data_IF_597833074743
#
_entry.id   IF_597833074743
#
_cell.length_a   1.000
_cell.length_b   1.000
_cell.length_c   1.000
_cell.angle_alpha   90.00
_cell.angle_beta   90.00
_cell.angle_gamma   90.00
#
_symmetry.space_group_name_H-M   'P 1'
#
loop_
_entity.id
_entity.type
_entity.pdbx_description
1 polymer ?
#
# COMPACT_ATOMS: atom_id res chain seq x y z
N UNK A 1 63.26 50.90 -0.74
CA UNK A 1 63.81 49.99 -1.54
C UNK A 1 65.15 49.86 -1.29
N UNK A 2 65.81 49.31 -0.37
CA UNK A 2 67.52 49.42 0.22
C UNK A 2 68.20 48.33 -0.94
N UNK A 3 68.78 48.35 -1.54
CA UNK A 3 69.68 47.86 -2.49
C UNK A 3 71.31 47.96 -1.81
N UNK A 4 71.42 46.92 -1.31
CA UNK A 4 73.03 47.36 -0.75
C UNK A 4 73.85 45.85 -1.60
N UNK A 5 74.99 46.81 -1.68
CA UNK A 5 76.24 45.57 -2.75
C UNK A 5 76.45 44.83 -1.91
N UNK A 6 76.44 43.47 -2.24
CA UNK A 6 77.22 42.70 -1.37
C UNK A 6 78.32 42.48 -1.38
N UNK A 7 79.49 43.26 -2.76
CA UNK A 7 80.74 43.00 -2.65
C UNK A 7 81.38 44.13 -1.83
N UNK A 8 81.05 45.57 -1.53
CA UNK A 8 81.35 46.17 -1.20
C UNK A 8 81.15 46.94 0.69
N UNK A 9 80.03 46.62 0.73
CA UNK A 9 79.21 46.86 2.17
C UNK A 9 79.06 48.37 2.31
N UNK A 10 78.70 49.37 1.50
CA UNK A 10 78.59 50.48 1.59
C UNK A 10 76.85 51.15 0.97
N UNK A 11 76.44 51.96 1.29
CA UNK A 11 75.53 52.35 1.12
C UNK A 11 75.54 53.20 -0.31
N UNK A 12 74.90 52.86 -1.24
CA UNK A 12 75.11 53.38 -2.61
C UNK A 12 74.07 54.82 -3.18
N UNK A 13 73.24 55.05 -2.29
CA UNK A 13 71.94 56.27 -2.11
C UNK A 13 70.57 55.52 -2.01
N UNK A 14 69.87 57.12 -1.51
CA UNK A 14 68.60 57.13 -0.88
C UNK A 14 67.95 58.00 -2.13
N UNK A 15 66.86 57.39 -2.67
CA UNK A 15 65.73 57.36 -3.69
C UNK A 15 64.68 58.86 -3.06
N UNK A 16 64.81 59.80 -2.84
CA UNK A 16 63.93 60.88 -2.53
C UNK A 16 63.55 61.52 -4.08
N UNK A 17 62.12 61.31 -4.90
CA UNK A 17 61.45 61.68 -5.93
C UNK A 17 61.41 60.82 -6.94
N UNK A 18 59.61 61.05 -7.38
CA UNK A 18 58.85 60.93 -8.30
C UNK A 18 59.77 61.06 -9.78
N UNK A 19 58.86 59.36 -10.09
CA UNK A 19 59.12 59.41 -11.85
C UNK A 19 58.49 59.88 -12.35
N UNK A 20 58.40 61.15 -12.80
CA UNK A 20 57.80 61.39 -13.88
C UNK A 20 58.66 62.31 -15.45
N UNK A 21 59.77 62.20 -15.38
CA UNK A 21 60.24 62.22 -16.36
C UNK A 21 61.65 62.00 -17.21
N UNK A 22 60.67 60.64 -18.18
CA UNK A 22 62.37 59.87 -18.91
C UNK A 22 61.32 60.00 -20.68
N UNK A 23 62.19 60.61 -22.12
CA UNK A 23 62.19 60.00 -22.69
C UNK A 23 61.72 59.11 -23.80
N UNK A 24 60.65 58.93 -24.32
CA UNK A 24 60.34 57.98 -25.00
C UNK A 24 61.14 57.42 -26.22
N UNK A 25 62.50 56.51 -25.80
CA UNK A 25 63.51 55.92 -27.15
C UNK A 25 62.83 54.83 -28.13
N UNK A 26 62.18 55.28 -29.45
CA UNK A 26 62.31 54.08 -29.93
C UNK A 26 63.18 52.88 -30.53
N UNK A 27 62.65 51.75 -30.18
CA UNK A 27 63.43 50.88 -30.66
C UNK A 27 63.40 49.95 -32.04
N UNK A 28 64.13 49.16 -33.38
CA UNK A 28 63.92 48.82 -34.81
C UNK A 28 64.68 47.45 -33.91
N UNK A 29 64.02 46.74 -34.38
CA UNK A 29 64.47 45.18 -33.88
C UNK A 29 65.66 45.01 -35.33
N UNK A 30 67.15 44.67 -34.36
CA UNK A 30 68.26 43.83 -35.02
C UNK A 30 69.82 44.90 -35.52
N UNK A 31 69.64 46.01 -34.43
CA UNK A 31 71.58 46.92 -34.69
C UNK A 31 71.79 46.98 -33.26
N UNK A 32 73.13 46.00 -33.03
CA UNK A 32 74.04 46.28 -32.00
C UNK A 32 74.72 47.49 -31.83
N UNK A 33 74.31 48.31 -30.88
CA UNK A 33 74.69 49.61 -30.38
C UNK A 33 76.35 49.35 -29.27
N UNK A 34 77.15 49.02 -29.82
CA UNK A 34 78.36 48.85 -28.71
C UNK A 34 78.37 50.46 -28.37
N UNK A 35 78.37 50.77 -27.05
CA UNK A 35 79.37 51.97 -26.28
C UNK A 35 79.29 51.08 -24.64
N UNK A 36 80.43 51.69 -24.42
CA UNK A 36 80.87 50.69 -22.90
C UNK A 36 79.57 51.66 -21.70
N UNK A 37 79.57 49.82 -21.19
CA UNK A 37 78.90 49.82 -19.59
C UNK A 37 77.42 50.98 -19.33
N UNK A 38 76.63 49.41 -18.67
CA UNK A 38 75.31 49.29 -18.96
C UNK A 38 74.45 48.59 -20.24
N UNK A 39 75.22 46.85 -20.14
CA UNK A 39 73.63 46.67 -20.21
C UNK A 39 72.41 46.80 -19.56
N UNK A 40 71.46 47.82 -19.95
CA UNK A 40 70.19 47.55 -19.62
C UNK A 40 69.66 47.00 -19.56
N UNK A 41 69.32 44.99 -19.22
CA UNK A 41 68.99 44.61 -18.76
C UNK A 41 67.11 45.20 -18.01
N UNK A 42 66.92 46.03 -18.74
CA UNK A 42 65.29 45.78 -18.86
C UNK A 42 64.82 44.57 -18.46
N UNK A 43 64.80 43.63 -17.82
CA UNK A 43 64.16 42.60 -18.08
C UNK A 43 62.61 43.59 -17.90
N UNK A 44 62.19 43.78 -19.07
CA UNK A 44 60.79 44.04 -19.33
C UNK A 44 60.16 42.55 -19.06
N UNK A 45 59.94 42.32 -17.68
CA UNK A 45 58.53 41.21 -17.53
C UNK A 45 57.19 41.86 -18.01
N UNK A 46 57.15 41.79 -18.88
CA UNK A 46 55.76 42.01 -19.73
C UNK A 46 55.12 41.69 -17.95
N UNK A 47 54.47 43.01 -17.62
CA UNK A 47 52.92 42.85 -16.94
C UNK A 47 52.01 42.77 -17.54
N UNK A 48 52.08 41.32 -17.77
CA UNK A 48 50.58 41.06 -18.62
C UNK A 48 49.62 42.10 -17.21
N UNK A 49 48.67 42.71 -17.77
CA UNK A 49 47.54 42.81 -17.34
C UNK A 49 46.90 41.98 -17.99
N UNK A 50 45.79 41.13 -16.49
CA UNK A 50 44.83 40.49 -17.09
C UNK A 50 43.53 41.48 -17.53
N UNK A 51 42.92 40.28 -18.48
CA UNK A 51 41.75 41.14 -18.97
C UNK A 51 41.03 39.54 -19.32
N UNK A 52 40.61 39.25 -18.52
CA UNK A 52 40.36 37.45 -18.57
C UNK A 52 38.89 37.28 -19.41
N UNK A 53 38.06 38.30 -19.86
CA UNK A 53 36.67 37.88 -21.39
C UNK A 53 37.37 38.46 -22.13
N UNK A 54 38.77 39.20 -22.10
CA UNK A 54 39.02 40.00 -23.53
C UNK A 54 38.03 41.10 -24.39
N UNK A 55 37.47 41.82 -23.47
CA UNK A 55 36.35 42.66 -23.81
C UNK A 55 37.34 43.63 -24.23
N UNK A 56 38.45 44.23 -23.74
CA UNK A 56 39.56 45.08 -23.48
C UNK A 56 39.46 46.39 -22.88
N UNK A 57 38.67 46.03 -21.36
CA UNK A 57 39.07 46.36 -20.04
C UNK A 57 39.83 45.30 -19.29
N UNK A 58 40.52 46.05 -18.18
CA UNK A 58 41.23 45.11 -17.57
C UNK A 58 40.92 44.46 -16.38
N UNK A 59 40.91 43.48 -15.95
CA UNK A 59 40.19 43.15 -14.77
C UNK A 59 40.23 43.82 -13.18
N UNK A 60 41.40 44.46 -13.52
CA UNK A 60 41.24 45.72 -11.95
C UNK A 60 40.56 46.88 -12.15
N UNK A 61 39.95 47.37 -13.52
CA UNK A 61 39.33 48.11 -13.92
C UNK A 61 37.96 47.20 -14.46
N UNK A 62 37.43 46.28 -14.79
CA UNK A 62 36.27 45.56 -15.08
C UNK A 62 35.52 45.24 -13.35
N UNK A 63 34.01 45.37 -13.69
CA UNK A 63 33.17 44.88 -13.01
C UNK A 63 32.93 43.51 -13.01
N UNK A 64 32.98 42.64 -13.60
CA UNK A 64 32.44 41.65 -14.34
C UNK A 64 33.60 40.73 -15.47
N UNK A 65 34.62 40.24 -14.37
CA UNK A 65 35.68 40.42 -14.71
C UNK A 65 35.90 38.90 -15.79
N UNK A 66 35.19 38.46 -15.99
CA UNK A 66 34.83 37.15 -17.21
C UNK A 66 33.53 37.16 -18.06
N UNK A 67 32.39 37.87 -17.62
CA UNK A 67 31.59 38.62 -18.22
C UNK A 67 30.33 37.79 -18.60
N UNK A 68 30.24 36.36 -17.56
CA UNK A 68 28.99 36.10 -17.20
C UNK A 68 27.89 36.80 -16.90
N UNK A 69 27.68 37.44 -16.43
CA UNK A 69 26.76 38.72 -16.07
C UNK A 69 26.41 38.63 -14.51
N UNK A 70 27.02 38.24 -13.75
CA UNK A 70 27.21 38.37 -12.20
C UNK A 70 28.79 39.33 -11.90
N UNK A 71 28.38 40.11 -11.26
CA UNK A 71 29.37 41.39 -11.01
C UNK A 71 30.25 40.65 -10.16
N UNK A 72 31.54 40.84 -10.10
CA UNK A 72 32.70 40.18 -9.40
C UNK A 72 32.81 40.45 -7.59
N UNK A 73 31.58 41.39 -7.32
CA UNK A 73 31.36 41.05 -5.61
C UNK A 73 30.53 40.31 -5.42
N UNK A 74 30.19 39.82 -6.46
CA UNK A 74 28.64 39.02 -6.09
C UNK A 74 29.04 37.96 -6.61
N UNK A 75 29.99 37.34 -7.27
CA UNK A 75 30.54 36.45 -7.88
C UNK A 75 31.79 35.64 -7.04
N UNK A 76 31.61 34.45 -6.53
CA UNK A 76 33.28 33.83 -5.91
C UNK A 76 33.69 33.15 -6.92
N UNK A 77 33.65 33.19 -8.53
CA UNK A 77 34.41 32.66 -9.29
C UNK A 77 34.53 33.55 -10.07
N UNK A 78 35.00 34.99 -9.97
CA UNK A 78 34.84 35.97 -10.31
C UNK A 78 35.84 36.26 -12.27
N UNK A 79 36.65 35.12 -12.27
CA UNK A 79 37.58 34.60 -13.65
C UNK A 79 37.08 33.80 -14.32
N UNK A 80 35.92 32.53 -13.89
CA UNK A 80 35.33 31.90 -14.70
C UNK A 80 34.05 31.91 -15.27
N UNK A 81 33.94 31.97 -15.92
CA UNK A 81 32.50 32.40 -16.72
C UNK A 81 31.64 31.15 -16.65
N UNK A 82 31.82 29.92 -16.51
CA UNK A 82 31.38 28.92 -16.32
C UNK A 82 31.03 28.47 -15.13
N UNK A 83 31.56 29.37 -13.47
CA UNK A 83 30.85 29.07 -12.61
C UNK A 83 30.58 30.53 -11.55
N UNK A 84 29.66 30.40 -11.40
CA UNK A 84 29.15 31.63 -10.59
C UNK A 84 27.96 31.34 -9.04
N UNK A 85 27.73 30.50 -8.61
CA UNK A 85 28.04 29.89 -7.64
C UNK A 85 28.57 28.97 -6.62
N UNK A 86 28.78 29.23 -5.31
CA UNK A 86 29.36 28.32 -4.54
C UNK A 86 28.61 27.93 -2.97
N UNK A 87 27.68 27.22 -3.62
CA UNK A 87 26.53 26.48 -2.21
C UNK A 87 27.09 26.65 -0.74
N UNK A 88 27.69 25.72 -0.79
CA UNK A 88 28.56 25.67 0.55
C UNK A 88 29.97 25.97 0.94
N UNK A 89 30.74 27.04 -0.60
CA UNK A 89 31.71 27.49 -0.04
C UNK A 89 33.05 27.08 0.22
N UNK A 90 32.93 25.60 -0.43
CA UNK A 90 34.39 25.15 -0.52
C UNK A 90 35.55 25.31 -1.74
N UNK A 91 34.79 26.28 -2.79
CA UNK A 91 35.80 26.92 -3.30
C UNK A 91 36.22 25.79 -4.67
N UNK A 92 34.94 24.88 -4.75
CA UNK A 92 34.24 24.53 -6.32
C UNK A 92 33.15 25.05 -6.96
N UNK A 93 32.91 25.35 -7.84
CA UNK A 93 31.56 26.32 -7.94
C UNK A 93 30.66 24.92 -8.36
N UNK A 94 29.38 25.40 -8.20
CA UNK A 94 27.95 24.37 -8.17
C UNK A 94 28.38 23.60 -9.81
N UNK A 95 28.86 24.02 -11.05
CA UNK A 95 28.28 23.21 -12.23
C UNK A 95 29.47 22.45 -12.45
N UNK A 96 30.69 22.46 -11.22
CA UNK A 96 31.91 21.25 -11.69
C UNK A 96 31.34 20.59 -10.09
N UNK A 97 31.13 21.50 -9.26
CA UNK A 97 30.79 20.41 -7.84
C UNK A 97 29.89 19.20 -8.01
N UNK A 98 29.94 18.01 -7.29
CA UNK A 98 29.02 16.95 -7.54
C UNK A 98 28.11 16.77 -6.08
N UNK A 99 28.11 17.32 -5.22
CA UNK A 99 27.64 17.76 -3.86
C UNK A 99 27.99 19.19 -3.51
N UNK A 100 26.89 20.08 -4.13
CA UNK A 100 26.80 21.31 -3.78
C UNK A 100 26.88 22.10 -2.69
N UNK A 101 25.93 21.01 -1.35
CA UNK A 101 25.97 21.35 -0.10
C UNK A 101 26.63 20.64 0.47
N UNK A 102 27.19 20.18 0.36
CA UNK A 102 28.23 19.18 1.03
C UNK A 102 27.58 18.20 2.02
N UNK A 103 26.51 18.07 2.43
CA UNK A 103 26.03 17.17 2.98
C UNK A 103 26.25 15.56 3.16
N UNK A 104 26.87 15.18 1.90
CA UNK A 104 27.24 13.80 1.83
C UNK A 104 26.62 13.09 1.00
N UNK A 105 25.67 13.29 -0.13
CA UNK A 105 24.70 13.05 -1.33
C UNK A 105 24.93 13.57 -2.59
N UNK A 106 25.29 13.05 -3.27
CA UNK A 106 25.71 13.33 -4.33
C UNK A 106 24.09 14.07 -5.40
N UNK A 107 24.73 15.25 -5.93
CA UNK A 107 22.92 16.28 -6.76
C UNK A 107 22.56 15.46 -7.80
N UNK A 108 23.18 14.28 -8.12
CA UNK A 108 22.58 13.26 -8.73
C UNK A 108 21.26 12.05 -8.32
N UNK A 109 21.88 12.09 -6.95
CA UNK A 109 20.55 11.27 -6.15
C UNK A 109 20.20 12.27 -5.09
N UNK A 110 20.64 13.43 -4.43
CA UNK A 110 20.28 14.18 -3.53
C UNK A 110 18.18 14.36 -4.11
N UNK A 111 17.57 14.79 -3.48
CA UNK A 111 16.43 15.49 -3.61
C UNK A 111 16.28 16.91 -3.83
N UNK A 112 17.11 17.57 -2.76
CA UNK A 112 17.65 18.88 -2.41
C UNK A 112 18.98 19.49 -2.63
N UNK A 113 19.42 19.30 -3.72
CA UNK A 113 21.27 19.12 -3.97
C UNK A 113 21.54 20.56 -3.51
N UNK A 114 20.98 21.81 -3.15
CA UNK A 114 21.00 23.09 -2.79
C UNK A 114 20.78 23.25 -1.24
N UNK A 115 20.60 22.20 -0.54
CA UNK A 115 20.04 22.60 1.11
C UNK A 115 20.48 21.50 1.60
N UNK A 116 21.70 20.87 2.06
CA UNK A 116 22.65 20.38 3.37
C UNK A 116 21.73 20.07 4.88
N UNK A 117 20.69 20.44 4.86
CA UNK A 117 19.88 19.92 5.69
C UNK A 117 18.47 18.87 5.42
N UNK A 118 18.65 18.84 4.05
CA UNK A 118 17.49 17.71 3.39
C UNK A 118 17.95 16.90 2.40
N UNK A 119 18.39 15.44 2.66
CA UNK A 119 18.89 14.89 1.07
C UNK A 119 17.49 14.05 0.44
N UNK A 120 16.46 14.07 1.25
CA UNK A 120 15.12 13.12 0.79
C UNK A 120 13.74 13.43 0.65
N UNK A 121 12.63 13.17 -0.40
CA UNK A 121 11.75 13.73 -0.57
C UNK A 121 10.79 12.22 -0.50
N UNK A 122 10.18 11.34 0.38
CA UNK A 122 9.92 10.32 0.04
C UNK A 122 8.75 10.25 -0.50
N UNK A 123 7.65 10.98 -0.17
CA UNK A 123 6.25 11.19 -0.78
C UNK A 123 6.38 12.44 -1.97
N UNK A 124 7.34 12.76 -2.05
CA UNK A 124 7.23 13.66 -3.85
C UNK A 124 6.84 14.99 -3.98
N UNK A 125 5.95 15.40 -2.59
CA UNK A 125 5.67 16.46 -2.33
C UNK A 125 6.51 17.74 -2.23
N UNK A 126 7.60 18.01 -2.24
CA UNK A 126 8.72 19.06 -2.28
C UNK A 126 9.45 19.28 -0.83
N UNK A 127 8.55 19.35 -0.07
CA UNK A 127 9.46 18.92 1.69
C UNK A 127 10.29 18.19 1.96
N UNK A 128 11.48 18.34 2.26
CA UNK A 128 12.43 17.11 2.75
C UNK A 128 11.89 16.52 3.27
N UNK A 129 11.69 15.29 4.05
CA UNK A 129 11.56 14.59 5.42
C UNK A 129 12.37 14.73 6.79
N UNK A 130 13.62 15.90 6.66
CA UNK A 130 13.64 16.34 7.86
C UNK A 130 12.94 17.61 8.00
N UNK A 131 12.16 18.38 7.82
CA UNK A 131 11.16 19.37 7.92
C UNK A 131 9.88 18.88 7.37
N UNK A 132 9.63 17.77 6.82
CA UNK A 132 8.00 17.28 6.35
C UNK A 132 7.83 16.61 7.81
N UNK A 133 6.61 17.06 7.94
CA UNK A 133 5.39 16.39 9.03
C UNK A 133 4.72 15.12 8.70
N UNK A 134 5.21 14.35 7.95
CA UNK A 134 4.48 13.58 6.88
C UNK A 134 5.14 12.81 5.80
N UNK A 135 6.09 12.23 5.99
CA UNK A 135 7.67 11.60 5.31
C UNK A 135 7.12 11.04 3.73
N UNK A 136 6.10 9.95 4.37
CA UNK A 136 5.59 8.83 3.87
C UNK A 136 4.50 9.34 3.11
N UNK A 137 3.22 10.25 3.14
CA UNK A 137 2.27 11.19 2.47
C UNK A 137 0.82 10.28 3.00
N UNK A 138 1.02 9.11 4.37
CA UNK A 138 0.16 8.54 4.14
C UNK A 138 -1.38 9.12 4.94
N UNK A 139 -1.38 10.06 5.79
CA UNK A 139 -1.84 11.42 6.23
C UNK A 139 -2.04 11.42 7.61
N UNK A 140 -0.55 10.59 8.26
CA UNK A 140 -0.56 10.73 9.21
C UNK A 140 1.17 11.41 9.88
N UNK A 141 0.94 12.12 10.90
CA UNK A 141 1.94 12.87 11.11
C UNK A 141 3.45 12.01 11.70
N UNK A 142 4.48 11.81 11.40
CA UNK A 142 5.61 11.23 12.07
C UNK A 142 5.88 10.84 13.38
N UNK A 143 5.48 11.79 14.03
CA UNK A 143 5.39 12.28 15.52
C UNK A 143 4.61 11.01 16.57
N UNK A 144 3.20 10.92 15.62
CA UNK A 144 2.57 9.47 15.67
C UNK A 144 2.32 8.16 14.82
N UNK A 145 3.05 8.37 13.99
CA UNK A 145 3.05 7.47 13.20
C UNK A 145 4.28 6.48 13.54
N UNK A 146 3.93 5.11 14.00
CA UNK A 146 5.18 4.15 14.15
C UNK A 146 6.23 3.77 13.15
N UNK A 147 5.17 3.95 11.75
CA UNK A 147 6.21 3.75 10.43
C UNK A 147 6.19 4.70 9.66
N UNK A 148 7.06 5.84 9.96
CA UNK A 148 6.96 7.05 9.03
C UNK A 148 7.42 7.03 8.12
N UNK A 149 8.30 5.98 7.22
CA UNK A 149 8.64 5.80 5.99
C UNK A 149 8.14 5.17 5.15
N UNK A 150 6.73 4.45 5.04
CA UNK A 150 5.73 2.91 4.89
C UNK A 150 4.27 3.86 4.54
N UNK A 151 4.04 4.14 3.67
CA UNK A 151 2.70 4.71 3.13
C UNK A 151 1.32 3.58 3.29
N UNK A 152 1.86 2.07 3.74
CA UNK A 152 1.13 1.46 3.78
C UNK A 152 1.36 1.02 5.41
N UNK A 153 1.38 1.21 6.23
CA UNK A 153 1.65 1.20 7.55
C UNK A 153 1.48 2.43 8.60
N UNK A 154 0.69 2.38 9.37
CA UNK A 154 0.80 3.72 10.38
C UNK A 154 0.92 3.34 11.84
N UNK A 155 0.86 2.03 12.14
CA UNK A 155 0.32 1.26 13.60
C UNK A 155 0.90 0.27 13.93
N UNK A 156 1.85 -0.12 14.67
CA UNK A 156 1.94 -1.19 15.35
C UNK A 156 1.50 -1.16 17.17
N UNK A 157 0.67 -2.12 17.25
CA UNK A 157 -0.50 -2.13 18.44
C UNK A 157 0.51 -3.00 19.74
N UNK A 158 1.39 -4.33 19.14
CA UNK A 158 1.67 -4.90 20.09
C UNK A 158 3.36 -4.47 20.44
N UNK A 159 3.74 -3.50 19.33
CA UNK A 159 5.28 -2.78 19.59
C UNK A 159 6.58 -4.32 18.90
N UNK A 160 6.08 -5.40 18.39
CA UNK A 160 6.49 -5.95 17.70
C UNK A 160 7.61 -5.33 16.81
N UNK A 161 7.21 -4.56 16.00
CA UNK A 161 8.00 -3.82 14.67
C UNK A 161 7.36 -4.26 13.09
N UNK A 162 6.31 -4.84 13.64
CA UNK A 162 5.51 -5.05 12.22
C UNK A 162 3.98 -4.24 12.23
N UNK A 163 3.99 -3.94 10.87
CA UNK A 163 2.86 -3.05 11.30
C UNK A 163 1.36 -3.84 11.03
N UNK A 164 0.29 -3.25 11.49
CA UNK A 164 -0.73 -3.64 11.66
C UNK A 164 -1.25 -4.51 10.30
N UNK A 165 -1.33 -3.74 9.28
CA UNK A 165 -1.37 -3.94 7.88
C UNK A 165 -1.09 -5.56 7.50
N UNK A 166 0.71 -5.32 7.88
CA UNK A 166 0.96 -6.73 7.57
C UNK A 166 1.08 -7.64 8.83
N UNK A 167 1.39 -7.82 9.97
CA UNK A 167 1.11 -8.22 11.29
C UNK A 167 -0.25 -8.95 10.91
N UNK A 168 -0.58 -10.12 11.25
CA UNK A 168 -1.83 -11.55 12.01
C UNK A 168 -2.05 -11.65 13.42
N UNK A 169 -1.23 -10.86 14.13
CA UNK A 169 -1.58 -10.73 15.71
C UNK A 169 -1.09 -9.42 16.13
N UNK A 170 -1.95 -8.44 15.74
CA UNK A 170 -1.99 -6.99 16.43
C UNK A 170 -1.66 -6.63 17.51
N UNK A 171 -2.59 -7.81 18.51
CA UNK A 171 -1.94 -7.61 20.15
C UNK A 171 -1.23 -8.20 21.01
N UNK A 172 -0.57 -8.83 19.79
CA UNK A 172 0.80 -10.29 20.48
C UNK A 172 -0.20 -10.88 21.76
N UNK A 173 -1.40 -10.97 21.54
CA UNK A 173 -1.79 -12.08 22.89
C UNK A 173 -1.93 -13.46 22.21
N UNK A 174 -1.71 -13.98 21.15
CA UNK A 174 -1.30 -15.44 20.57
C UNK A 174 -2.82 -15.95 19.81
N UNK A 175 -3.69 -14.99 19.68
CA UNK A 175 -4.94 -15.23 18.80
C UNK A 175 -4.56 -14.39 17.42
N UNK A 176 -4.60 -14.85 16.12
CA UNK A 176 -4.53 -14.32 15.17
C UNK A 176 -5.90 -13.74 14.78
N UNK A 177 -5.68 -12.28 14.08
CA UNK A 177 -7.06 -11.30 13.76
C UNK A 177 -7.98 -11.79 13.44
N UNK A 178 -7.57 -12.85 12.66
CA UNK A 178 -8.99 -13.58 12.08
C UNK A 178 -9.89 -14.15 13.14
N UNK A 179 -8.93 -14.73 14.12
CA UNK A 179 -9.82 -15.40 15.06
C UNK A 179 -9.44 -14.92 16.28
N UNK A 180 -9.35 -13.72 16.50
CA UNK A 180 -9.37 -12.80 17.47
C UNK A 180 -10.68 -11.82 17.29
N UNK A 181 -11.19 -11.53 19.19
CA UNK A 181 -12.20 -10.58 19.20
C UNK A 181 -12.00 -9.52 19.04
N UNK A 182 -10.67 -8.82 20.08
CA UNK A 182 -10.32 -7.46 19.93
C UNK A 182 -8.44 -7.25 19.55
N UNK A 183 -8.50 -7.74 18.46
CA UNK A 183 -7.11 -7.36 18.14
C UNK A 183 -6.24 -6.59 18.17
N UNK A 184 -7.15 -5.52 18.89
CA UNK A 184 -5.69 -3.85 19.06
C UNK A 184 -6.01 -4.29 20.66
N UNK A 185 -6.62 -5.23 21.52
CA UNK A 185 -6.27 -5.63 23.09
C UNK A 185 -6.00 -6.65 23.71
N UNK A 186 -4.76 -6.84 23.63
CA UNK A 186 -4.07 -8.25 24.84
C UNK A 186 -5.36 -8.33 25.68
N UNK A 187 -5.66 -8.10 26.29
CA UNK A 187 -6.79 -8.12 27.73
C UNK A 187 -7.77 -8.73 27.17
N UNK A 188 -8.24 -8.64 26.01
CA UNK A 188 -9.86 -8.84 26.02
C UNK A 188 -9.68 -10.46 25.26
N UNK A 189 -9.14 -11.66 25.80
CA UNK A 189 -8.98 -13.16 25.25
C UNK A 189 -10.61 -13.32 25.14
N UNK A 190 -10.53 -14.21 23.71
CA UNK A 190 -11.19 -15.10 23.25
C UNK A 190 -12.75 -15.49 24.01
N UNK A 191 -13.78 -15.01 23.58
CA UNK A 191 -14.75 -15.67 24.45
C UNK A 191 -14.37 -17.20 24.60
N UNK A 192 -14.87 -17.70 25.34
CA UNK A 192 -14.90 -19.05 25.87
C UNK A 192 -15.55 -20.52 24.62
N UNK A 193 -16.91 -19.47 24.35
CA UNK A 193 -17.67 -20.34 22.94
C UNK A 193 -17.30 -20.37 21.92
N UNK A 194 -17.15 -21.63 21.28
CA UNK A 194 -17.05 -21.77 19.75
C UNK A 194 -17.98 -20.74 19.09
N UNK A 195 -17.58 -20.04 18.07
CA UNK A 195 -18.30 -19.63 17.08
C UNK A 195 -18.05 -19.48 15.30
N UNK A 196 -18.82 -19.41 14.82
CA UNK A 196 -18.61 -18.51 13.14
C UNK A 196 -17.96 -17.76 13.88
N UNK A 197 -17.18 -17.26 12.89
CA UNK A 197 -16.51 -15.92 13.06
C UNK A 197 -16.76 -15.06 11.68
N UNK A 198 -17.09 -15.67 10.54
CA UNK A 198 -17.33 -14.79 9.34
C UNK A 198 -17.53 -15.70 8.11
N UNK A 199 -18.17 -15.13 7.22
CA UNK A 199 -18.86 -15.59 6.29
C UNK A 199 -18.22 -15.31 5.10
N UNK A 200 -17.43 -15.75 4.13
CA UNK A 200 -16.79 -15.87 3.06
C UNK A 200 -17.22 -16.10 2.05
N UNK A 201 -17.47 -15.77 0.57
CA UNK A 201 -17.76 -17.00 -0.67
C UNK A 201 -17.50 -16.15 -1.83
N UNK A 202 -16.34 -16.58 -2.67
CA UNK A 202 -15.90 -16.36 -3.72
C UNK A 202 -16.66 -17.31 -4.91
N UNK A 203 -17.13 -16.40 -6.09
CA UNK A 203 -18.04 -16.96 -7.06
C UNK A 203 -18.31 -15.41 -8.13
N UNK A 204 -19.11 -15.99 -8.81
CA UNK A 204 -19.31 -15.37 -10.19
C UNK A 204 -20.47 -14.37 -9.73
N UNK A 205 -20.38 -13.07 -9.67
CA UNK A 205 -21.16 -11.93 -9.90
C UNK A 205 -21.57 -11.81 -11.38
N UNK A 206 -23.17 -12.65 -11.19
CA UNK A 206 -24.01 -12.14 -12.66
C UNK A 206 -25.42 -11.38 -12.38
N UNK A 207 -25.98 -11.34 -13.48
CA UNK A 207 -26.98 -10.33 -13.49
C UNK A 207 -28.57 -11.00 -13.34
N UNK A 208 -29.24 -10.82 -13.34
CA UNK A 208 -30.61 -11.06 -12.97
C UNK A 208 -30.71 -11.65 -11.97
N UNK A 209 -31.25 -13.38 -12.29
CA UNK A 209 -31.43 -14.14 -10.76
C UNK A 209 -30.12 -15.14 -10.80
N UNK A 210 -29.04 -14.94 -11.37
CA UNK A 210 -27.83 -14.91 -10.53
C UNK A 210 -26.74 -14.38 -10.39
N UNK A 211 -27.11 -13.42 -9.61
CA UNK A 211 -26.45 -12.59 -8.91
C UNK A 211 -26.17 -13.28 -7.53
N UNK A 212 -25.00 -12.58 -7.37
CA UNK A 212 -24.05 -13.75 -5.95
C UNK A 212 -24.76 -12.87 -4.45
N UNK A 213 -25.22 -13.43 -3.80
CA UNK A 213 -25.83 -13.29 -2.47
C UNK A 213 -25.31 -14.33 -1.40
N UNK A 214 -24.88 -13.24 -0.54
CA UNK A 214 -24.54 -13.61 1.24
C UNK A 214 -26.02 -13.70 1.96
N UNK A 215 -26.36 -14.48 2.68
CA UNK A 215 -27.34 -14.59 3.44
C UNK A 215 -26.46 -14.68 4.85
N UNK A 216 -27.56 -14.12 5.75
CA UNK A 216 -26.89 -14.45 7.30
C UNK A 216 -27.97 -14.31 8.20
N UNK A 217 -27.72 -14.95 9.28
CA UNK A 217 -28.50 -14.90 10.32
C UNK A 217 -27.84 -14.71 11.67
N UNK A 218 -28.89 -13.87 12.46
CA UNK A 218 -28.03 -12.98 13.70
C UNK A 218 -28.63 -13.62 14.88
N UNK A 219 -28.02 -14.18 15.47
CA UNK A 219 -29.24 -15.09 16.87
C UNK A 219 -28.77 -14.12 17.97
N UNK A 220 -29.22 -14.22 19.06
CA UNK A 220 -29.34 -13.97 20.71
C UNK A 220 -30.99 -13.35 20.07
N UNK A 221 -30.77 -12.21 21.40
CA UNK A 221 -31.58 -11.42 21.60
C UNK A 221 -31.66 -9.72 21.75
N UNK A 222 -29.88 -9.83 21.59
CA UNK A 222 -29.64 -8.11 21.19
C UNK A 222 -28.76 -8.28 19.74
N UNK A 223 -28.62 -6.70 19.53
CA UNK A 223 -28.39 -6.34 18.28
C UNK A 223 -27.24 -6.71 18.25
N UNK A 224 -26.28 -6.86 16.93
CA UNK A 224 -24.64 -7.56 16.78
C UNK A 224 -24.63 -6.36 15.40
N UNK A 225 -23.34 -6.18 16.12
CA UNK A 225 -22.51 -5.33 14.88
C UNK A 225 -21.83 -6.07 13.90
N UNK A 226 -21.53 -6.27 12.52
CA UNK A 226 -21.17 -6.82 11.40
C UNK A 226 -20.55 -6.24 10.71
N UNK A 227 -19.71 -6.18 9.58
CA UNK A 227 -18.84 -5.62 8.59
C UNK A 227 -19.80 -6.50 7.53
N UNK A 228 -20.32 -6.42 6.41
CA UNK A 228 -20.37 -6.60 4.97
C UNK A 228 -19.52 -6.17 4.02
N UNK A 229 -18.80 -6.84 3.35
CA UNK A 229 -17.63 -6.63 2.19
C UNK A 229 -18.36 -7.31 1.12
N UNK A 230 -17.79 -6.93 0.01
CA UNK A 230 -17.74 -7.28 -1.62
C UNK A 230 -16.52 -6.81 -2.15
N UNK A 231 -15.68 -7.74 -2.55
CA UNK A 231 -13.97 -7.52 -3.10
C UNK A 231 -14.10 -8.20 -4.32
N UNK A 232 -13.37 -7.75 -4.97
CA UNK A 232 -13.25 -8.19 -6.73
C UNK A 232 -11.94 -7.57 -6.95
N UNK A 233 -11.70 -6.50 -7.77
CA UNK A 233 -10.14 -6.36 -8.18
C UNK A 233 -9.30 -6.64 -6.77
N UNK A 234 -9.19 -6.69 -5.50
CA UNK A 234 -8.00 -7.19 -4.08
C UNK A 234 -8.15 -8.60 -4.13
N UNK A 235 -9.10 -9.05 -5.16
CA UNK A 235 -8.41 -10.97 -5.23
C UNK A 235 -6.90 -10.73 -6.30
N UNK A 236 -6.91 -9.92 -6.55
CA UNK A 236 -5.81 -10.26 -8.25
C UNK A 236 -4.54 -9.71 -7.06
N UNK A 237 -4.56 -9.32 -5.92
CA UNK A 237 -3.35 -8.94 -4.71
C UNK A 237 -2.88 -9.76 -4.37
N UNK A 238 -4.35 -10.51 -3.66
CA UNK A 238 -3.78 -11.89 -3.01
C UNK A 238 -3.34 -13.03 -4.02
N UNK A 239 -4.02 -13.07 -5.55
CA UNK A 239 -3.70 -13.96 -6.43
C UNK A 239 -3.89 -13.28 -7.91
N UNK A 240 -2.55 -13.11 -8.22
CA UNK A 240 -2.24 -12.16 -9.55
C UNK A 240 -3.29 -13.49 -10.55
N UNK A 241 -3.22 -14.67 -10.63
CA UNK A 241 -3.51 -15.89 -11.62
C UNK A 241 -5.34 -15.32 -11.65
N UNK A 242 -6.06 -14.38 -10.56
CA UNK A 242 -6.91 -13.78 -11.08
C UNK A 242 -7.20 -12.57 -11.59
N UNK A 243 -6.12 -11.70 -12.78
CA UNK A 243 -5.95 -10.90 -13.49
C UNK A 243 -6.99 -11.01 -14.61
N UNK A 244 -7.80 -9.87 -15.18
CA UNK A 244 -8.91 -9.57 -16.05
C UNK A 244 -9.96 -10.73 -15.91
N UNK A 245 -10.13 -11.47 -14.77
CA UNK A 245 -11.56 -12.68 -14.44
C UNK A 245 -11.97 -11.81 -13.40
N UNK A 246 -12.03 -10.84 -12.23
CA UNK A 246 -12.56 -10.15 -11.91
C UNK A 246 -13.37 -9.16 -12.02
N UNK A 247 -14.17 -8.38 -10.94
CA UNK A 247 -15.43 -7.28 -11.56
C UNK A 247 -15.18 -6.33 -10.74
N UNK A 248 -15.31 -4.93 -11.30
CA UNK A 248 -14.94 -3.86 -10.63
C UNK A 248 -16.37 -3.26 -10.41
N UNK A 249 -16.55 -1.86 -9.63
CA UNK A 249 -17.54 -1.13 -9.27
C UNK A 249 -18.64 -1.98 -8.35
N UNK A 250 -18.50 -3.08 -7.85
CA UNK A 250 -18.97 -3.68 -7.23
C UNK A 250 -20.06 -2.64 -6.27
N UNK A 251 -21.38 -3.48 -6.63
CA UNK A 251 -22.61 -2.33 -5.66
C UNK A 251 -22.90 -3.23 -4.38
N UNK A 252 -23.28 -3.38 -2.97
CA UNK A 252 -23.54 -4.19 -1.93
C UNK A 252 -24.64 -3.75 -1.14
N UNK A 253 -25.78 -4.57 -1.73
CA UNK A 253 -26.94 -3.80 -1.29
C UNK A 253 -27.84 -4.84 0.01
N UNK A 254 -27.86 -4.02 1.17
CA UNK A 254 -28.05 -5.16 1.96
C UNK A 254 -30.11 -5.25 2.58
N UNK A 255 -30.49 -6.44 2.87
CA UNK A 255 -31.84 -6.50 3.30
C UNK A 255 -32.17 -7.40 4.33
N UNK A 256 -33.38 -6.62 4.80
CA UNK A 256 -33.72 -7.01 6.41
C UNK A 256 -34.95 -8.54 5.69
N UNK A 257 -35.06 -9.32 6.56
CA UNK A 257 -35.68 -10.15 6.49
C UNK A 257 -37.14 -10.29 6.13
N UNK A 258 -37.85 -8.80 6.15
CA UNK A 258 -39.37 -8.53 5.36
C UNK A 258 -39.01 -7.94 3.76
N UNK A 259 -37.33 -8.33 3.15
CA UNK A 259 -36.81 -7.55 1.49
C UNK A 259 -37.56 -6.15 1.90
N UNK A 260 -37.14 -5.16 2.68
CA UNK A 260 -36.66 -4.16 2.68
C UNK A 260 -35.26 -3.44 2.89
N UNK A 261 -34.49 -2.51 1.87
CA UNK A 261 -33.36 -2.29 1.74
C UNK A 261 -32.80 -1.21 3.33
N UNK A 262 -31.88 -1.57 4.29
CA UNK A 262 -31.20 -1.22 4.59
C UNK A 262 -29.94 -0.18 4.57
N UNK A 263 -29.07 -0.96 3.79
CA UNK A 263 -28.23 0.08 2.94
C UNK A 263 -27.63 -0.35 1.48
N UNK A 264 -26.88 0.27 0.45
CA UNK A 264 -26.44 0.17 -0.30
C UNK A 264 -24.90 0.75 -0.64
N UNK A 265 -23.77 0.13 -1.01
CA UNK A 265 -23.12 1.65 -1.19
C UNK A 265 -22.10 0.75 -2.26
N UNK A 266 -21.39 1.36 -2.85
CA UNK A 266 -20.24 1.13 -3.84
C UNK A 266 -19.35 1.79 -2.92
N UNK A 267 -17.50 1.69 -3.08
CA UNK A 267 -16.59 2.07 -2.62
C UNK A 267 -16.70 2.69 -1.57
N UNK A 268 -15.98 1.74 -0.71
CA UNK A 268 -16.46 1.69 0.63
C UNK A 268 -15.52 2.45 0.95
N UNK A 269 -14.68 3.95 0.07
CA UNK A 269 -13.76 5.12 0.69
C UNK A 269 -14.97 6.24 1.09
N UNK A 270 -16.40 6.03 -0.18
CA UNK A 270 -17.20 7.01 0.18
C UNK A 270 -18.00 6.79 1.55
N UNK A 271 -17.77 5.83 1.96
CA UNK A 271 -18.95 5.72 3.26
C UNK A 271 -17.68 5.67 4.53
N UNK A 272 -18.40 6.43 5.19
CA UNK A 272 -18.19 7.47 6.84
C UNK A 272 -17.94 5.82 7.76
N UNK A 273 -18.62 5.15 7.86
CA UNK A 273 -18.68 3.88 8.40
C UNK A 273 -17.78 2.64 8.15
N UNK A 274 -17.11 2.97 6.99
CA UNK A 274 -16.75 1.47 6.47
C UNK A 274 -14.98 2.46 6.84
N UNK A 275 -14.82 3.73 6.53
CA UNK A 275 -13.57 4.53 6.81
C UNK A 275 -13.65 3.85 8.84
N UNK A 276 -14.12 3.26 9.54
CA UNK A 276 -13.60 2.65 10.72
C UNK A 276 -13.98 1.37 10.83
N UNK A 277 -13.68 1.08 9.82
CA UNK A 277 -12.54 -0.67 9.97
C UNK A 277 -12.08 -0.93 10.21
N UNK A 278 -11.08 -2.11 11.22
CA UNK A 278 -9.96 -2.53 10.40
C UNK A 278 -9.16 -2.47 9.44
N UNK A 279 -7.89 -2.08 9.97
CA UNK A 279 -7.39 -1.87 7.92
C UNK A 279 -7.37 -3.49 7.33
N UNK A 280 -7.06 -4.64 8.11
CA UNK A 280 -7.48 -5.72 7.76
C UNK A 280 -8.03 -6.06 6.97
N UNK A 281 -9.52 -5.54 7.57
CA UNK A 281 -10.97 -5.56 6.85
C UNK A 281 -11.14 -4.36 5.81
N UNK A 282 -10.75 -3.64 5.69
CA UNK A 282 -11.14 -2.73 4.21
C UNK A 282 -10.66 -3.42 3.13
N UNK A 283 -11.27 -3.15 2.50
CA UNK A 283 -11.27 -3.40 0.83
C UNK A 283 -9.97 -2.30 0.29
N UNK A 284 -8.74 -3.24 -0.35
CA UNK A 284 -7.84 -2.79 -0.80
C UNK A 284 -7.71 -2.10 -1.87
N UNK A 285 -8.78 -1.84 -2.52
CA UNK A 285 -9.58 -0.90 -3.66
C UNK A 285 -10.57 -0.22 -3.74
N UNK A 286 -10.29 0.97 -4.15
CA UNK A 286 -11.43 1.88 -5.16
C UNK A 286 -12.89 1.05 -5.55
N UNK A 287 -13.60 1.53 -5.35
CA UNK A 287 -15.19 0.59 -6.38
C UNK A 287 -15.45 -0.42 -5.72
N UNK A 288 -14.36 -1.00 -4.37
CA UNK A 288 -15.24 -2.31 -3.42
C UNK A 288 -16.05 -1.70 -2.78
N UNK A 289 -17.04 -2.64 -2.44
CA UNK A 289 -17.84 -2.35 -1.47
C UNK A 289 -17.74 -2.58 0.05
N UNK A 290 -17.93 -2.06 1.43
CA UNK A 290 -17.93 -2.13 2.58
C UNK A 290 -19.24 -1.61 3.38
N UNK A 291 -19.58 -2.56 4.29
CA UNK A 291 -20.71 -1.68 4.99
C UNK A 291 -20.66 -2.02 6.78
N UNK A 292 -20.85 -0.77 7.34
CA UNK A 292 -20.79 -1.82 9.14
C UNK A 292 -21.92 -1.30 9.39
N UNK A 293 -22.83 -2.34 10.03
CA UNK A 293 -24.16 -2.51 10.52
C UNK A 293 -24.43 -3.02 11.84
N UNK A 294 -25.42 -2.27 12.58
CA UNK A 294 -25.75 -3.39 13.74
C UNK A 294 -27.33 -3.47 13.47
N UNK A 295 -27.12 -5.09 13.62
CA UNK A 295 -28.29 -5.92 13.11
C UNK A 295 -28.85 -6.77 14.21
N UNK A 296 -30.03 -6.37 14.26
CA UNK A 296 -31.08 -7.51 15.49
C UNK A 296 -31.11 -8.49 14.59
N UNK A 297 -31.49 -9.49 16.41
CA UNK A 297 -31.73 -10.62 15.84
C UNK A 297 -32.59 -11.00 14.68
N UNK A 298 -32.31 -11.99 13.67
CA UNK A 298 -32.95 -11.89 12.48
C UNK A 298 -32.27 -12.05 11.20
N UNK A 299 -32.79 -12.50 9.76
CA UNK A 299 -32.31 -12.91 8.99
C UNK A 299 -32.32 -11.52 7.95
N UNK A 300 -30.93 -11.88 7.23
CA UNK A 300 -30.55 -11.06 6.37
C UNK A 300 -29.91 -11.19 5.03
N UNK A 301 -30.36 -10.67 4.03
CA UNK A 301 -29.78 -10.41 2.99
C UNK A 301 -28.87 -9.92 2.18
N UNK A 302 -26.95 -9.64 1.95
CA UNK A 302 -26.16 -9.11 1.52
C UNK A 302 -26.57 -9.79 -0.54
N UNK A 303 -27.08 -8.69 -1.15
CA UNK A 303 -27.08 -8.52 -2.67
C UNK A 303 -25.53 -8.07 -3.29
N UNK A 304 -24.87 -8.68 -4.04
CA UNK A 304 -23.65 -8.17 -4.76
C UNK A 304 -23.63 -8.13 -6.18
N UNK A 305 -23.35 -7.00 -6.82
CA UNK A 305 -24.19 -6.65 -8.29
C UNK A 305 -22.93 -5.84 -8.39
N UNK A 306 -22.19 -6.26 -9.95
CA UNK A 306 -21.43 -5.39 -10.44
C UNK A 306 -21.67 -5.37 -12.00
N UNK A 307 -21.31 -4.08 -12.87
CA UNK A 307 -21.36 -3.74 -14.36
C UNK A 307 -21.34 -4.63 -15.42
N UNK A 308 -20.44 -5.68 -14.96
CA UNK A 308 -19.97 -6.92 -15.55
C UNK A 308 -20.28 -8.45 -15.09
N UNK A 309 -19.70 -8.99 -15.59
CA UNK A 309 -19.71 -11.15 -14.96
C UNK A 309 -18.00 -10.94 -15.04
N UNK A 310 -17.97 -11.46 -13.50
CA UNK A 310 -16.49 -11.77 -13.30
C UNK A 310 -16.75 -12.04 -11.63
N UNK A 311 -15.21 -12.38 -11.13
CA UNK A 311 -15.20 -12.89 -9.95
C UNK A 311 -15.02 -12.10 -9.12
N UNK A 312 -16.28 -11.81 -7.50
CA UNK A 312 -16.14 -11.48 -6.61
C UNK A 312 -15.91 -12.02 -5.76
N UNK A 313 -15.79 -11.23 -4.02
CA UNK A 313 -16.09 -12.17 -3.06
C UNK A 313 -17.24 -11.59 -2.26
N UNK A 314 -18.19 -12.35 -1.67
CA UNK A 314 -18.88 -11.40 -0.17
C UNK A 314 -18.78 -11.80 0.94
N UNK A 315 -18.84 -11.05 1.74
CA UNK A 315 -17.84 -11.78 3.49
C UNK A 315 -18.73 -10.91 4.38
N UNK A 316 -18.92 -11.88 5.66
CA UNK A 316 -19.37 -11.05 6.37
C UNK A 316 -18.42 -11.24 8.02
N UNK A 317 -17.99 -10.32 8.25
CA UNK A 317 -17.31 -10.60 9.92
C UNK A 317 -18.39 -10.10 10.87
N UNK A 318 -18.10 -10.55 12.46
CA UNK A 318 -18.55 -9.92 13.23
C UNK A 318 -17.71 -8.97 14.12
N UNK A 319 -18.46 -8.11 14.64
CA UNK A 319 -17.37 -6.63 15.20
C UNK A 319 -17.61 -6.43 16.32
N UNK A 320 -16.98 -7.35 18.08
CA UNK A 320 -16.80 -6.50 19.13
C UNK A 320 -17.90 -7.47 19.74
N UNK A 321 -17.22 -8.66 20.72
CA UNK A 321 -17.74 -9.39 20.99
C UNK A 321 -17.73 -10.39 22.17
N UNK A 322 -18.05 -9.78 23.38
CA UNK A 322 -18.09 -9.83 24.66
C UNK A 322 -19.36 -10.65 25.46
N UNK A 323 -20.31 -10.69 24.10
CA UNK A 323 -21.92 -11.50 24.61
C UNK A 323 -21.95 -12.71 23.78
N UNK A 324 -23.32 -13.10 24.21
CA UNK A 324 -24.50 -14.68 23.69
C UNK A 324 -24.48 -14.01 21.88
N UNK A 325 -24.80 -12.42 21.29
CA UNK A 325 -25.25 -12.76 20.15
C UNK A 325 -24.20 -13.44 18.90
N UNK A 326 -24.53 -14.18 18.25
CA UNK A 326 -23.71 -14.96 17.18
C UNK A 326 -24.64 -15.06 15.62
N UNK A 327 -23.41 -15.20 14.60
CA UNK A 327 -23.72 -15.55 13.07
C UNK A 327 -23.90 -17.06 13.89
N UNK A 328 -25.37 -17.52 13.35
CA UNK A 328 -26.16 -18.62 13.80
C UNK A 328 -25.83 -19.64 12.28
N UNK A 329 -25.62 -18.68 11.13
CA UNK A 329 -25.86 -19.86 10.13
C UNK A 329 -24.80 -18.61 8.61
N UNK A 330 -24.87 -19.15 7.72
CA UNK A 330 -23.95 -18.93 6.52
C UNK A 330 -24.71 -19.69 5.64
N UNK A 331 -24.68 -18.66 4.26
CA UNK A 331 -25.30 -19.24 3.40
C UNK A 331 -25.25 -18.58 1.84
N UNK A 332 -24.32 -19.10 1.01
CA UNK A 332 -24.09 -17.84 -0.05
C UNK A 332 -24.90 -18.61 -1.18
N UNK A 333 -25.65 -18.08 -2.03
CA UNK A 333 -26.20 -18.43 -3.25
C UNK A 333 -25.70 -17.81 -4.08
N UNK A 334 -25.15 -18.39 -5.73
CA UNK A 334 -24.05 -17.87 -6.70
C UNK A 334 -24.35 -19.37 -7.82
N UNK A 335 -23.99 -18.71 -8.82
CA UNK A 335 -23.66 -19.49 -9.64
C UNK A 335 -22.58 -20.46 -9.81
N UNK A 336 -22.56 -21.76 -9.88
CA UNK A 336 -21.39 -22.70 -10.13
C UNK A 336 -21.13 -23.21 -11.48
N UNK A 337 -19.98 -22.68 -11.43
CA UNK A 337 -19.99 -22.88 -12.87
C UNK A 337 -18.94 -24.36 -13.01
N UNK A 338 -17.79 -24.88 -13.89
CA UNK A 338 -16.99 -25.34 -13.89
C UNK A 338 -15.36 -24.93 -13.75
N UNK A 339 -14.34 -26.14 -13.48
CA UNK A 339 -13.18 -25.48 -13.62
C UNK A 339 -12.82 -25.13 -12.45
N UNK A 340 -11.80 -23.09 -13.02
CA UNK A 340 -11.83 -22.31 -11.22
C UNK A 340 -12.91 -21.45 -11.10
N UNK A 341 -14.68 -21.64 -11.91
CA UNK A 341 -15.23 -20.52 -11.65
C UNK A 341 -16.56 -21.55 -11.02
N UNK A 342 -16.20 -22.41 -9.93
CA UNK A 342 -16.96 -23.07 -8.96
C UNK A 342 -17.10 -22.30 -7.90
N UNK A 343 -17.97 -22.48 -7.12
CA UNK A 343 -18.70 -21.53 -5.69
C UNK A 343 -17.51 -22.21 -4.53
N UNK A 344 -17.23 -21.02 -3.71
CA UNK A 344 -15.95 -21.32 -2.83
C UNK A 344 -16.44 -20.73 -1.19
N UNK A 345 -16.94 -21.47 -0.65
CA UNK A 345 -17.10 -20.93 0.58
C UNK A 345 -16.06 -21.04 1.45
N UNK A 346 -15.90 -20.12 2.26
CA UNK A 346 -14.80 -19.65 3.64
C UNK A 346 -15.68 -19.87 4.60
N UNK A 347 -15.45 -20.29 5.99
CA UNK A 347 -15.75 -20.16 7.18
C UNK A 347 -14.10 -20.19 8.13
N UNK A 348 -14.55 -19.63 8.96
CA UNK A 348 -13.87 -19.41 10.13
C UNK A 348 -14.00 -20.00 11.86
N UNK A 349 -13.63 -21.50 12.05
CA UNK A 349 -14.13 -21.25 13.41
C UNK A 349 -13.42 -20.55 14.72
N UNK A 350 -13.78 -19.42 15.65
CA UNK A 350 -13.11 -18.80 16.19
C UNK A 350 -13.38 -19.69 17.53
N UNK A 351 -13.05 -19.08 19.06
CA UNK A 351 -13.00 -19.94 20.08
C UNK A 351 -11.96 -21.03 20.93
N UNK A 352 -12.15 -21.23 21.93
CA UNK A 352 -10.81 -22.43 22.43
C UNK A 352 -11.15 -23.93 22.00
N UNK A 353 -12.27 -24.28 22.00
CA UNK A 353 -13.27 -25.18 21.56
C UNK A 353 -13.63 -26.05 20.16
N UNK A 354 -13.22 -27.29 19.45
CA UNK A 354 -14.12 -27.43 18.43
C UNK A 354 -15.15 -27.36 18.38
N UNK A 355 -16.00 -26.92 17.07
CA UNK A 355 -17.71 -26.86 16.36
C UNK A 355 -17.38 -27.94 15.91
N UNK A 356 -18.91 -28.50 16.02
CA UNK A 356 -19.74 -29.46 15.08
C UNK A 356 -20.58 -28.77 13.89
N UNK A 357 -20.14 -28.88 12.91
CA UNK A 357 -21.20 -28.15 11.80
C UNK A 357 -21.57 -29.03 10.84
N UNK A 358 -23.03 -28.53 10.12
CA UNK A 358 -22.95 -28.93 8.50
C UNK A 358 -22.78 -28.25 7.81
N UNK A 359 -22.14 -29.24 6.87
CA UNK A 359 -21.22 -28.36 5.48
C UNK A 359 -22.59 -28.52 4.77
N UNK A 360 -23.11 -28.03 3.60
CA UNK A 360 -24.24 -28.42 2.50
C UNK A 360 -24.20 -27.29 1.24
N UNK A 361 -24.45 -28.39 0.20
CA UNK A 361 -24.13 -27.68 -0.80
C UNK A 361 -25.58 -28.29 -1.93
N UNK A 362 -26.83 -27.10 -1.87
CA UNK A 362 -27.99 -27.13 -2.57
C UNK A 362 -28.10 -27.25 -3.42
N UNK A 363 -29.12 -27.55 -4.57
CA UNK A 363 -30.40 -26.97 -5.56
C UNK A 363 -31.17 -27.51 -5.93
N UNK A 364 -31.20 -28.85 -6.29
CA UNK A 364 -32.80 -28.80 -6.89
C UNK A 364 -34.48 -29.00 -5.75
N UNK A 365 -33.44 -29.21 -4.34
CA UNK A 365 -34.44 -28.32 -3.13
C UNK A 365 -34.86 -27.02 -3.24
N UNK A 366 -34.25 -26.44 -3.94
CA UNK A 366 -34.57 -24.64 -3.83
C UNK A 366 -35.44 -24.47 -4.76
N UNK A 367 -36.14 -25.24 -5.51
CA UNK A 367 -36.87 -25.34 -5.95
C UNK A 367 -38.57 -25.13 -5.70
N UNK A 368 -38.46 -25.81 -4.41
CA UNK A 368 -39.80 -25.85 -3.72
C UNK A 368 -39.93 -24.35 -3.17
N UNK A 369 -38.69 -23.38 -2.86
CA UNK A 369 -38.81 -21.94 -1.96
C UNK A 369 -39.17 -21.36 -3.28
N UNK A 370 -38.27 -21.39 -4.10
CA UNK A 370 -38.24 -20.71 -5.43
C UNK A 370 -38.66 -21.11 -7.16
N UNK A 371 -39.56 -21.21 -7.34
CA UNK A 371 -40.05 -21.84 -8.55
C UNK A 371 -39.68 -21.15 -9.82
N UNK A 372 -39.46 -19.79 -9.63
CA UNK A 372 -38.73 -18.94 -10.79
C UNK A 372 -37.61 -19.82 -11.20
N UNK A 373 -36.65 -20.40 -10.30
CA UNK A 373 -35.10 -20.35 -10.59
C UNK A 373 -35.40 -22.39 -11.05
N UNK A 374 -36.38 -22.79 -11.10
CA UNK A 374 -36.34 -24.04 -11.82
C UNK A 374 -36.02 -24.38 -13.07
N UNK A 375 -34.85 -25.35 -13.33
CA UNK A 375 -34.07 -25.38 -14.62
C UNK A 375 -33.07 -24.70 -15.01
N UNK A 376 -32.88 -23.59 -13.78
CA UNK A 376 -31.72 -22.90 -13.89
C UNK A 376 -30.63 -23.49 -12.10
N UNK A 377 -31.08 -24.36 -11.53
CA UNK A 377 -30.49 -24.83 -10.31
C UNK A 377 -29.03 -25.73 -11.00
N UNK A 378 -28.24 -25.92 -9.96
CA UNK A 378 -27.46 -27.21 -10.07
C UNK A 378 -28.11 -28.34 -9.11
N UNK A 379 -28.23 -29.50 -10.20
CA UNK A 379 -28.39 -30.85 -10.46
C UNK A 379 -28.21 -31.75 -9.35
N UNK A 380 -26.85 -31.67 -9.16
CA UNK A 380 -26.20 -32.45 -8.21
C UNK A 380 -24.79 -32.03 -7.86
N UNK A 381 -25.00 -31.16 -6.52
CA UNK A 381 -24.14 -30.66 -6.07
C UNK A 381 -23.31 -31.41 -5.24
N UNK A 382 -21.42 -31.27 -5.79
CA UNK A 382 -20.59 -32.08 -4.74
C UNK A 382 -19.89 -30.80 -3.63
N UNK A 383 -19.50 -31.09 -2.62
CA UNK A 383 -18.56 -29.91 -1.46
C UNK A 383 -17.10 -31.38 -1.51
N UNK A 384 -16.42 -30.28 -1.25
CA UNK A 384 -14.81 -30.78 -1.21
C UNK A 384 -14.53 -29.63 -0.32
N UNK A 385 -14.50 -29.91 1.50
CA UNK A 385 -13.95 -29.35 1.87
C UNK A 385 -12.38 -29.39 2.70
N UNK A 386 -11.72 -28.49 2.82
CA UNK A 386 -10.18 -27.96 2.99
C UNK A 386 -9.89 -27.09 3.99
N UNK A 387 -8.35 -27.83 4.93
CA UNK A 387 -8.08 -26.89 6.11
C UNK A 387 -7.30 -25.78 5.51
N UNK A 388 -6.32 -24.89 6.40
CA UNK A 388 -5.70 -23.46 6.27
C UNK A 388 -4.48 -23.77 4.97
N UNK A 389 -4.25 -25.41 5.38
CA UNK A 389 -2.80 -25.99 4.77
C UNK A 389 -3.51 -26.60 3.47
N UNK A 390 -4.52 -25.99 2.62
CA UNK A 390 -4.76 -26.63 1.66
C UNK A 390 -5.25 -28.61 1.31
N UNK A 391 -5.40 -29.16 2.61
CA UNK A 391 -5.30 -30.25 2.59
C UNK A 391 -6.95 -31.05 2.50
N UNK A 392 -7.30 -32.00 1.56
CA UNK A 392 -9.01 -32.17 1.56
C UNK A 392 -9.05 -32.87 2.71
N UNK A 393 -10.29 -32.62 4.21
CA UNK A 393 -10.86 -32.81 4.62
C UNK A 393 -11.90 -34.10 4.90
N UNK A 394 -12.62 -33.91 4.07
CA UNK A 394 -13.60 -34.26 3.59
C UNK A 394 -14.35 -34.35 2.01
N UNK A 395 -15.55 -35.17 1.36
CA UNK A 395 -16.01 -34.71 0.22
C UNK A 395 -16.96 -35.32 0.60
N UNK A 396 -18.34 -34.63 0.09
CA UNK A 396 -19.30 -35.66 -0.55
C UNK A 396 -20.62 -35.06 -1.43
N UNK A 397 -21.27 -35.85 -2.51
CA UNK A 397 -22.23 -35.41 -3.30
C UNK A 397 -23.54 -35.77 -3.87
N UNK A 398 -23.65 -36.46 -2.49
CA UNK A 398 -24.95 -36.84 -1.75
C UNK A 398 -24.93 -37.39 -0.48
N UNK A 399 -26.20 -36.70 0.54
CA UNK A 399 -26.42 -36.62 1.81
C UNK A 399 -26.87 -37.58 2.09
N UNK A 400 -27.53 -38.34 0.93
CA UNK A 400 -28.38 -39.65 1.56
C UNK A 400 -27.49 -41.02 1.04
N UNK A 401 -26.69 -40.99 0.83
CA UNK A 401 -25.14 -41.95 0.16
C UNK A 401 -24.35 -41.31 1.53
N UNK A 402 -23.61 -42.30 2.41
CA UNK A 402 -22.59 -42.34 3.46
C UNK A 402 -21.16 -42.13 2.72
N UNK A 403 -20.91 -40.41 2.80
CA UNK A 403 -19.75 -39.72 2.55
C UNK A 403 -19.01 -39.88 3.93
N UNK A 404 -17.86 -38.54 3.61
CA UNK A 404 -16.96 -38.86 5.01
C UNK A 404 -17.29 -38.38 6.33
N UNK A 405 -18.80 -37.64 6.15
CA UNK A 405 -19.36 -37.19 7.82
C UNK A 405 -20.06 -37.72 8.44
N UNK A 406 -20.29 -37.58 9.49
CA UNK A 406 -21.20 -38.12 10.74
C UNK A 406 -22.45 -38.18 10.18
N UNK A 407 -23.49 -38.86 11.12
CA UNK A 407 -25.14 -38.72 10.42
C UNK A 407 -25.40 -37.19 10.45
N UNK A 408 -26.00 -36.88 9.48
CA UNK A 408 -26.78 -35.47 9.38
C UNK A 408 -27.97 -35.56 10.31
N UNK A 409 -28.78 -34.19 11.32
CA UNK A 409 -29.56 -34.31 11.68
C UNK A 409 -31.21 -33.70 11.02
N UNK A 410 -31.77 -34.70 11.10
CA UNK A 410 -33.39 -34.45 9.96
C UNK A 410 -33.58 -33.15 9.70
N UNK A 411 -33.29 -31.98 10.25
CA UNK A 411 -33.62 -30.51 10.27
C UNK A 411 -32.76 -29.67 9.70
N UNK A 412 -31.64 -30.80 9.26
CA UNK A 412 -30.62 -30.16 8.79
C UNK A 412 -30.46 -30.95 7.54
N UNK A 413 -30.78 -31.48 7.07
CA UNK A 413 -31.12 -32.93 5.48
C UNK A 413 -31.43 -31.66 4.64
N UNK A 414 -30.88 -32.05 3.69
CA UNK A 414 -31.17 -31.72 2.14
C UNK A 414 -32.35 -32.21 2.05
N UNK A 415 -32.97 -31.13 0.57
CA UNK A 415 -34.42 -32.33 0.17
C UNK A 415 -34.33 -32.81 -0.26
N UNK A 416 -33.63 -32.70 -1.47
CA UNK A 416 -32.92 -33.58 -2.48
C UNK A 416 -31.70 -34.73 -2.31
N UNK A 417 -32.25 -36.03 -2.59
CA UNK A 417 -31.29 -37.02 -2.71
C UNK A 417 -29.61 -36.90 -3.44
N UNK A 418 -29.74 -35.92 -4.13
CA UNK A 418 -28.48 -35.88 -4.92
C UNK A 418 -27.83 -34.51 -4.13
N UNK A 419 -28.05 -33.62 -3.20
CA UNK A 419 -27.86 -32.94 -2.69
C UNK A 419 -26.26 -33.04 -1.84
N UNK A 420 -25.21 -32.31 -1.81
CA UNK A 420 -24.11 -32.62 -0.78
C UNK A 420 -24.46 -32.15 0.75
N UNK A 421 -23.81 -32.88 1.73
CA UNK A 421 -23.91 -32.46 3.52
C UNK A 421 -22.67 -33.60 3.68
N UNK A 422 -22.28 -32.90 4.92
CA UNK A 422 -21.15 -33.19 5.73
C UNK A 422 -21.62 -32.59 6.99
N UNK A 423 -21.32 -33.85 7.90
CA UNK A 423 -21.80 -32.96 9.63
C UNK A 423 -19.99 -33.62 9.94
N UNK A 424 -19.34 -32.24 10.72
CA UNK A 424 -18.10 -32.41 11.49
C UNK A 424 -17.60 -31.93 12.04
N UNK A 425 -16.68 -32.53 13.23
CA UNK A 425 -16.35 -31.62 14.48
C UNK A 425 -14.95 -31.27 13.85
N UNK A 426 -15.05 -29.34 13.80
CA UNK A 426 -13.61 -28.93 13.38
C UNK A 426 -13.16 -28.21 14.42
N UNK A 427 -11.83 -28.18 14.52
CA UNK A 427 -10.88 -27.22 15.49
C UNK A 427 -11.06 -25.81 14.83
N UNK A 428 -10.74 -25.07 15.95
CA UNK A 428 -10.56 -23.64 15.66
C UNK A 428 -9.87 -23.20 14.30
N UNK A 429 -9.85 -22.23 13.32
CA UNK A 429 -9.47 -21.98 12.64
C UNK A 429 -9.94 -22.09 11.30
N UNK A 430 -9.45 -21.92 9.85
CA UNK A 430 -10.08 -21.79 8.66
C UNK A 430 -10.29 -22.58 7.59
N UNK A 431 -11.39 -22.54 6.94
CA UNK A 431 -11.76 -23.95 6.07
C UNK A 431 -12.17 -23.32 5.19
N UNK A 432 -12.26 -24.40 3.94
CA UNK A 432 -12.39 -23.58 2.38
C UNK A 432 -13.52 -24.93 1.87
N UNK A 433 -14.86 -24.81 2.04
CA UNK A 433 -15.90 -25.75 0.88
C UNK A 433 -15.75 -25.25 -0.50
N UNK A 434 -15.63 -26.44 -0.90
CA UNK A 434 -15.78 -26.03 -2.84
C UNK A 434 -16.74 -26.61 -2.98
N UNK A 435 -17.58 -25.97 -3.79
CA UNK A 435 -19.00 -26.26 -4.54
C UNK A 435 -18.37 -26.39 -5.74
N UNK A 436 -18.49 -27.46 -6.47
CA UNK A 436 -18.91 -28.13 -7.79
C UNK A 436 -20.32 -28.81 -8.15
N UNK A 437 -20.46 -29.16 -9.39
CA UNK A 437 -21.41 -29.99 -10.11
C UNK A 437 -20.66 -31.74 -9.95
N UNK A 438 -21.35 -32.27 -9.81
CA UNK A 438 -20.66 -33.49 -10.16
C UNK A 438 -21.07 -33.95 -11.55
N UNK A 439 -19.93 -34.82 -12.24
CA UNK A 439 -19.75 -35.03 -13.53
C UNK A 439 -19.23 -33.51 -14.40
N UNK A 440 -19.63 -32.12 -13.72
CA UNK A 440 -19.11 -31.01 -14.28
C UNK A 440 -20.30 -30.01 -14.75
N UNK A 441 -21.42 -30.51 -14.31
CA UNK A 441 -22.87 -29.54 -14.01
C UNK A 441 -22.15 -28.42 -13.54
N UNK A 442 -23.26 -27.46 -14.17
CA UNK A 442 -23.33 -26.13 -13.38
C UNK A 442 -24.65 -25.64 -13.45
N UNK A 443 -24.86 -24.38 -12.79
CA UNK A 443 -26.14 -24.03 -12.39
C UNK A 443 -26.11 -23.16 -10.80
N UNK A 444 -27.60 -22.53 -10.78
CA UNK A 444 -27.48 -21.54 -9.46
C UNK A 444 -27.29 -23.14 -8.52
N UNK A 445 -26.08 -22.56 -7.15
CA UNK A 445 -26.37 -23.54 -5.79
C UNK A 445 -26.66 -22.26 -4.82
N UNK A 446 -26.28 -23.22 -3.65
CA UNK A 446 -26.27 -22.78 -2.29
C UNK A 446 -25.24 -23.50 -1.44
N UNK A 447 -24.53 -22.71 -0.92
CA UNK A 447 -23.43 -23.41 0.12
C UNK A 447 -23.93 -22.93 1.32
N UNK A 448 -23.59 -23.65 2.47
CA UNK A 448 -24.15 -23.35 3.35
C UNK A 448 -23.17 -24.17 4.72
N UNK A 449 -22.80 -23.28 5.82
CA UNK A 449 -22.22 -23.63 6.83
C UNK A 449 -23.46 -23.33 8.04
N UNK A 450 -23.72 -24.23 8.97
CA UNK A 450 -24.55 -24.30 10.35
C UNK A 450 -23.68 -24.95 11.34
N UNK A 451 -23.74 -23.71 12.37
CA UNK A 451 -23.13 -24.87 12.88
C UNK A 451 -24.35 -25.27 14.08
N UNK A 452 -24.22 -26.24 14.55
CA UNK A 452 -24.87 -27.41 15.59
C UNK A 452 -24.84 -26.77 16.97
N UNK A 453 -25.56 -26.29 17.54
CA UNK A 453 -25.17 -26.05 18.88
C UNK A 453 -25.86 -27.59 19.43
N UNK A 454 -25.27 -28.65 20.53
CA UNK A 454 -25.71 -29.32 21.24
C UNK A 454 -27.01 -29.23 22.16
#
# INVERSE_FOLDING_TARGET
MNVVDTIAGQPIWNFGGAFTDMPTIGYVQGQAVRDDHFVKVIRATRLTLADTDNDGTLDREDTDDDNDGIPDIDDPFPLDPAESVDTDGDGVGDNADTDDDNDGVTDDTDAFPLNGAETADLDVDGIGDNADPDDDGDGINDVIDAFPQNVAESADTDGDGIGNNADTDDDGDGAPDLLDVSPYDANVSVSTGTRLANISTRGSVRQGDEVLIGGLVIAGTEPKTVILRARGPSLVDADPNLAGRTVDGLNLTVFDGAGNVLTAGQDWQDHAAAMLLPDSLRPGRAGEAAVTLTLAPGAYTAIVTGGVTGLAIVEVFELGDTGPQRLLNISTRGYVGTGDDVLIGGVIISGADPATVVVRARGPSMAEVSPGLAGQLLNDPRIRLFNLSGVMIAENDSWAEQGDGAPIPVSQQPGDAAEAALMLTLQPGAYTAIVDGANGGSGIGIVEVIEVSE
#
